data_IF_970580649000
#
_entry.id   IF_970580649000
#
_cell.length_a   1.000
_cell.length_b   1.000
_cell.length_c   1.000
_cell.angle_alpha   90.00
_cell.angle_beta   90.00
_cell.angle_gamma   90.00
#
_symmetry.space_group_name_H-M   'P 1'
#
loop_
_entity.id
_entity.type
_entity.pdbx_description
1 polymer ?
#
# COMPACT_ATOMS: atom_id res chain seq x y z
N UNK A 1 5.69 -14.85 -17.58
CA UNK A 1 4.90 -13.50 -17.11
C UNK A 1 3.23 -14.40 -16.16
N UNK A 2 2.52 -14.61 -17.31
CA UNK A 2 1.06 -14.87 -17.41
C UNK A 2 1.06 -16.03 -16.47
N UNK A 3 1.96 -17.33 -15.96
CA UNK A 3 1.70 -18.34 -14.91
C UNK A 3 2.16 -17.54 -13.39
N UNK A 4 3.12 -16.60 -13.41
CA UNK A 4 3.17 -15.97 -11.98
C UNK A 4 1.73 -15.05 -11.49
N UNK A 5 1.50 -14.26 -12.13
CA UNK A 5 0.76 -13.52 -12.56
C UNK A 5 -0.99 -14.19 -12.02
N UNK A 6 -0.84 -15.43 -12.45
CA UNK A 6 -2.04 -16.20 -11.86
C UNK A 6 -1.67 -16.83 -10.63
N UNK A 7 -0.50 -17.30 -10.20
CA UNK A 7 -0.14 -17.75 -8.90
C UNK A 7 -0.28 -16.77 -8.01
N UNK A 8 -0.15 -15.53 -8.72
CA UNK A 8 0.17 -14.54 -7.45
C UNK A 8 -1.94 -14.07 -6.75
N UNK A 9 -2.48 -14.04 -8.02
CA UNK A 9 -3.74 -13.89 -7.65
C UNK A 9 -4.66 -15.12 -6.96
N UNK A 10 -4.02 -16.45 -7.62
CA UNK A 10 -4.84 -17.46 -6.64
C UNK A 10 -4.57 -17.64 -5.29
N UNK A 11 -3.24 -17.54 -5.34
CA UNK A 11 -2.92 -17.81 -3.99
C UNK A 11 -2.98 -16.67 -2.75
N UNK A 12 -3.09 -15.35 -3.81
CA UNK A 12 -3.23 -13.94 -3.00
C UNK A 12 -4.72 -14.05 -2.25
N UNK A 13 -5.75 -14.30 -2.92
CA UNK A 13 -7.45 -14.41 -2.23
C UNK A 13 -7.73 -15.85 -1.60
N UNK A 14 -6.94 -16.69 -1.97
CA UNK A 14 -7.26 -17.62 -1.04
C UNK A 14 -6.46 -17.46 -0.09
N UNK A 15 -5.37 -17.43 0.10
CA UNK A 15 -4.37 -16.63 1.05
C UNK A 15 -4.91 -15.75 1.70
N UNK A 16 -5.75 -14.28 1.20
CA UNK A 16 -6.25 -13.75 2.40
C UNK A 16 -7.44 -13.86 2.86
N UNK A 17 -8.83 -15.16 2.32
CA UNK A 17 -9.40 -15.89 2.98
C UNK A 17 -8.80 -16.45 3.95
N UNK A 18 -7.99 -17.17 3.79
CA UNK A 18 -7.47 -18.29 4.92
C UNK A 18 -7.52 -17.48 6.29
N UNK A 19 -6.60 -16.12 5.80
CA UNK A 19 -6.10 -15.93 7.45
C UNK A 19 -7.42 -14.84 8.14
N UNK A 20 -8.00 -14.68 7.54
CA UNK A 20 -9.47 -13.73 7.67
C UNK A 20 -10.07 -14.85 8.24
N UNK A 21 -10.53 -16.42 7.91
CA UNK A 21 -11.01 -17.11 8.84
C UNK A 21 -10.29 -17.94 9.99
N UNK A 22 -8.80 -17.56 9.85
CA UNK A 22 -8.28 -17.37 11.10
C UNK A 22 -7.98 -16.36 12.47
N UNK A 23 -8.42 -15.27 11.77
CA UNK A 23 -8.36 -14.10 12.55
C UNK A 23 -10.27 -14.41 13.14
N UNK A 24 -11.21 -14.45 12.53
CA UNK A 24 -12.33 -14.71 13.15
C UNK A 24 -13.16 -16.29 13.07
N UNK A 25 -12.09 -16.87 13.61
CA UNK A 25 -12.62 -18.60 13.94
C UNK A 25 -14.01 -18.80 14.34
N UNK A 26 -14.22 -17.94 15.83
CA UNK A 26 -15.39 -17.81 16.16
C UNK A 26 -16.57 -17.68 15.42
N UNK A 27 -16.91 -16.58 14.38
CA UNK A 27 -17.98 -16.21 13.24
C UNK A 27 -17.97 -17.29 11.83
N UNK A 28 -16.89 -17.95 11.64
CA UNK A 28 -16.56 -18.92 10.79
C UNK A 28 -17.35 -20.44 11.54
N UNK A 29 -17.26 -20.60 12.26
CA UNK A 29 -17.92 -22.22 13.26
C UNK A 29 -19.06 -22.22 13.24
N UNK A 30 -19.76 -20.63 12.95
CA UNK A 30 -21.48 -20.95 13.02
C UNK A 30 -22.11 -20.93 11.78
N UNK A 31 -21.66 -19.91 10.97
CA UNK A 31 -21.69 -20.16 9.40
C UNK A 31 -20.89 -20.48 8.40
N UNK A 32 -20.12 -21.68 8.28
CA UNK A 32 -19.11 -22.18 7.30
C UNK A 32 -19.03 -21.43 5.98
N UNK A 33 -20.27 -22.49 5.71
CA UNK A 33 -20.64 -22.43 4.11
C UNK A 33 -20.85 -20.77 3.63
N UNK A 34 -21.90 -19.98 3.82
CA UNK A 34 -21.91 -18.41 3.70
C UNK A 34 -20.39 -17.82 4.07
N UNK A 35 -19.81 -18.01 4.78
CA UNK A 35 -18.60 -16.96 5.58
C UNK A 35 -17.30 -17.46 4.04
N UNK A 36 -16.79 -18.62 3.64
CA UNK A 36 -16.09 -18.99 2.49
C UNK A 36 -16.34 -18.48 1.28
N UNK A 37 -17.95 -18.54 0.95
CA UNK A 37 -18.36 -17.86 -0.14
C UNK A 37 -18.38 -16.30 -0.34
N UNK A 38 -18.57 -15.67 0.74
CA UNK A 38 -18.70 -14.23 1.20
C UNK A 38 -17.50 -13.36 0.52
N UNK A 39 -17.93 -12.47 -0.54
CA UNK A 39 -16.96 -11.36 -1.06
C UNK A 39 -16.14 -10.99 -0.17
N UNK A 40 -16.66 -10.70 1.21
CA UNK A 40 -16.25 -9.68 2.34
C UNK A 40 -15.19 -10.65 3.17
N UNK A 41 -14.54 -9.97 4.08
CA UNK A 41 -13.41 -10.86 5.08
C UNK A 41 -12.08 -10.89 4.40
N UNK A 42 -11.30 -10.66 3.87
CA UNK A 42 -9.81 -10.56 3.20
C UNK A 42 -8.79 -9.98 3.81
N UNK A 43 -8.31 -10.54 4.55
CA UNK A 43 -7.07 -10.24 5.77
C UNK A 43 -5.49 -9.95 4.41
N UNK A 44 -5.09 -8.69 4.09
CA UNK A 44 -4.20 -7.94 3.65
C UNK A 44 -3.07 -8.96 3.96
N UNK A 45 -2.62 -9.53 4.98
CA UNK A 45 -1.02 -10.20 5.47
C UNK A 45 -1.24 -11.23 5.11
N UNK A 46 -2.51 -11.97 5.29
CA UNK A 46 -2.55 -13.87 4.72
C UNK A 46 -2.53 -13.57 2.55
N UNK A 47 -3.03 -12.67 2.12
CA UNK A 47 -2.77 -12.53 0.93
C UNK A 47 -1.39 -12.22 0.49
N UNK A 48 -0.61 -11.43 1.23
CA UNK A 48 0.53 -10.98 0.54
C UNK A 48 1.71 -11.92 0.74
N UNK A 49 1.87 -12.84 2.01
CA UNK A 49 2.03 -13.97 2.48
C UNK A 49 2.08 -15.15 1.80
N UNK A 50 1.10 -15.82 1.37
CA UNK A 50 0.31 -17.07 0.37
C UNK A 50 1.02 -16.71 -1.02
N UNK A 51 0.98 -15.13 -1.71
CA UNK A 51 1.21 -15.10 -2.68
C UNK A 51 2.78 -15.08 -3.02
N UNK A 52 3.40 -14.61 -2.00
CA UNK A 52 4.87 -14.63 -2.01
C UNK A 52 6.03 -15.22 -1.98
N UNK A 53 4.97 -16.43 -0.91
CA UNK A 53 5.90 -18.04 -1.26
C UNK A 53 5.33 -18.48 -2.42
N UNK A 54 4.22 -18.35 -2.81
CA UNK A 54 3.89 -19.39 -4.17
C UNK A 54 4.84 -18.81 -5.22
N UNK A 55 4.67 -17.17 -5.33
CA UNK A 55 5.97 -17.03 -6.27
C UNK A 55 6.90 -17.58 -6.22
N UNK A 56 7.66 -17.51 -4.67
CA UNK A 56 8.93 -18.01 -4.64
C UNK A 56 9.83 -19.25 -4.88
N UNK A 57 8.50 -20.05 -4.58
CA UNK A 57 8.88 -21.76 -4.91
C UNK A 57 9.01 -21.44 -6.52
N UNK A 58 7.96 -21.43 -7.00
CA UNK A 58 7.96 -20.92 -8.64
C UNK A 58 9.10 -20.95 -9.17
N UNK A 59 9.45 -19.28 -8.74
CA UNK A 59 11.14 -18.88 -9.06
C UNK A 59 11.94 -19.75 -8.71
N UNK A 60 12.13 -20.31 -7.68
CA UNK A 60 13.59 -21.49 -7.24
C UNK A 60 12.96 -22.52 -8.40
N UNK A 61 12.11 -22.92 -8.17
CA UNK A 61 11.20 -24.38 -9.30
C UNK A 61 11.79 -24.08 -11.14
N UNK A 62 11.97 -22.87 -11.11
CA UNK A 62 12.24 -21.76 -12.80
C UNK A 62 13.75 -21.61 -13.23
N UNK A 63 14.86 -21.29 -11.72
CA UNK A 63 15.85 -20.70 -11.59
C UNK A 63 15.93 -19.37 -11.97
N UNK A 64 15.00 -18.60 -11.87
CA UNK A 64 14.58 -17.46 -11.44
C UNK A 64 15.14 -16.26 -10.61
N UNK A 65 16.58 -15.85 -10.79
CA UNK A 65 17.53 -15.04 -9.91
C UNK A 65 16.21 -13.93 -8.95
N UNK A 66 16.67 -14.17 -7.70
CA UNK A 66 16.20 -13.43 -6.32
C UNK A 66 15.87 -12.30 -6.61
N UNK A 67 17.04 -11.11 -7.21
CA UNK A 67 17.29 -10.32 -7.10
C UNK A 67 16.28 -9.06 -8.05
N UNK A 68 16.51 -10.16 -9.62
CA UNK A 68 15.77 -10.16 -10.85
C UNK A 68 14.51 -10.11 -10.60
N UNK A 69 13.83 -10.91 -10.41
CA UNK A 69 12.53 -11.15 -9.33
C UNK A 69 11.87 -9.68 -9.28
N UNK A 70 12.32 -9.03 -7.96
CA UNK A 70 12.52 -8.43 -7.09
C UNK A 70 12.00 -6.92 -7.93
N UNK A 71 13.53 -6.67 -9.01
CA UNK A 71 13.16 -5.68 -9.48
C UNK A 71 12.44 -5.71 -10.47
N UNK A 72 12.03 -6.39 -11.26
CA UNK A 72 10.76 -6.64 -11.92
C UNK A 72 9.46 -6.67 -10.84
N UNK A 73 9.23 -7.09 -10.25
CA UNK A 73 8.11 -6.85 -9.31
C UNK A 73 7.70 -5.22 -8.66
N UNK A 74 9.10 -4.43 -8.49
CA UNK A 74 9.07 -3.25 -7.88
C UNK A 74 8.05 -2.14 -8.74
N UNK A 75 8.53 -2.07 -9.64
CA UNK A 75 7.43 -0.65 -10.32
C UNK A 75 5.89 -1.46 -10.10
N UNK A 76 5.40 -2.74 -10.47
CA UNK A 76 4.29 -3.04 -10.44
C UNK A 76 3.43 -2.99 -9.15
N UNK A 77 4.49 -3.39 -7.97
CA UNK A 77 3.95 -3.11 -6.62
C UNK A 77 3.34 -1.48 -6.55
N UNK A 78 4.76 -0.54 -6.67
CA UNK A 78 4.31 0.49 -6.64
C UNK A 78 3.34 1.07 -7.31
N UNK A 79 2.89 0.56 -8.66
CA UNK A 79 1.52 0.84 -9.55
C UNK A 79 0.24 0.19 -8.72
N UNK A 80 0.29 -1.10 -8.42
CA UNK A 80 -0.88 -1.99 -7.41
C UNK A 80 -1.22 -1.14 -5.82
N UNK A 81 -0.05 -0.45 -5.34
CA UNK A 81 -0.43 0.24 -4.68
C UNK A 81 -1.19 1.55 -4.53
N UNK A 82 -1.29 2.11 -5.52
CA UNK A 82 -1.91 3.63 -6.24
C UNK A 82 -3.33 3.09 -6.58
N UNK A 83 -3.51 2.20 -7.49
CA UNK A 83 -4.59 1.33 -8.13
C UNK A 83 -5.55 1.32 -6.51
N UNK A 84 -4.77 0.85 -6.04
CA UNK A 84 -5.16 -0.13 -5.00
C UNK A 84 -6.49 2.14 -4.02
N UNK A 85 -5.22 2.29 -4.14
CA UNK A 85 -5.45 3.28 -3.21
C UNK A 85 -7.12 4.15 -3.45
N UNK A 86 -7.36 3.98 -5.28
CA UNK A 86 -8.54 4.72 -5.93
C UNK A 86 -10.23 4.21 -5.29
N UNK A 87 -9.39 2.43 -4.61
CA UNK A 87 -10.70 2.05 -4.39
C UNK A 87 -11.27 2.40 -2.46
N UNK A 88 -10.17 2.80 -1.50
CA UNK A 88 -9.74 3.86 -0.84
C UNK A 88 -10.64 5.16 -0.63
N UNK A 89 -10.24 5.78 -1.97
CA UNK A 89 -10.85 7.32 -2.01
C UNK A 89 -12.32 7.06 -2.36
N UNK A 90 -12.78 5.98 -3.06
CA UNK A 90 -14.53 6.24 -3.59
C UNK A 90 -14.99 5.70 -2.62
N UNK A 91 -14.51 4.63 -1.60
CA UNK A 91 -15.26 3.67 -0.52
C UNK A 91 -15.17 4.89 0.75
N UNK A 92 -14.04 5.57 0.83
CA UNK A 92 -14.52 6.69 2.30
C UNK A 92 -14.03 5.51 3.37
N UNK A 93 -13.44 4.85 2.95
CA UNK A 93 -12.80 3.85 4.46
C UNK A 93 -11.89 3.94 5.76
N UNK A 94 -11.93 5.32 5.69
CA UNK A 94 -11.36 5.91 6.82
C UNK A 94 -9.61 6.07 6.77
N UNK A 95 -9.47 6.18 5.36
CA UNK A 95 -7.86 6.35 4.84
C UNK A 95 -7.86 7.58 4.83
N UNK A 96 -8.59 8.53 5.49
CA UNK A 96 -8.81 10.24 4.70
C UNK A 96 -7.10 10.87 6.16
N UNK A 97 -7.33 12.02 5.79
CA UNK A 97 -6.00 13.10 6.70
C UNK A 97 -6.92 13.67 7.81
N UNK A 98 -5.95 14.43 8.37
CA UNK A 98 -6.54 15.49 9.15
C UNK A 98 -7.42 16.26 8.67
N UNK A 99 -8.35 17.15 9.00
CA UNK A 99 -9.22 17.98 9.12
C UNK A 99 -8.80 18.82 8.41
N UNK A 100 -9.78 19.63 7.22
CA UNK A 100 -8.79 21.05 6.46
C UNK A 100 -9.88 21.74 6.49
N UNK A 101 -10.03 23.05 7.09
CA UNK A 101 -10.58 23.98 6.58
C UNK A 101 -9.53 25.23 5.72
N UNK A 102 -8.47 24.66 5.50
CA UNK A 102 -7.63 25.52 5.19
C UNK A 102 -7.98 26.24 3.54
N UNK A 103 -8.12 27.58 3.50
CA UNK A 103 -8.21 27.86 1.58
C UNK A 103 -7.62 27.07 0.70
N UNK A 104 -7.77 26.69 -0.52
CA UNK A 104 -7.08 25.42 -1.61
C UNK A 104 -5.76 26.75 -2.06
N UNK A 105 -4.89 26.44 -2.42
CA UNK A 105 -3.55 26.70 -2.77
C UNK A 105 -4.04 27.40 -4.21
N UNK A 106 -4.96 27.02 -5.06
CA UNK A 106 -4.89 27.54 -6.43
C UNK A 106 -6.70 27.36 -6.57
N UNK A 107 -6.65 28.25 -7.44
CA UNK A 107 -8.67 28.63 -7.95
C UNK A 107 -8.95 27.20 -8.94
N UNK A 108 -7.93 27.30 -9.77
CA UNK A 108 -8.95 25.89 -10.80
C UNK A 108 -8.57 24.69 -9.95
N UNK A 109 -8.03 24.55 -8.54
CA UNK A 109 -8.21 23.16 -8.18
C UNK A 109 -9.54 23.04 -7.48
N UNK A 110 -10.38 21.27 -8.33
CA UNK A 110 -11.36 20.82 -7.94
C UNK A 110 -11.48 21.06 -6.11
N UNK A 111 -12.43 21.50 -5.52
CA UNK A 111 -12.44 21.23 -3.80
C UNK A 111 -12.06 20.33 -3.63
N UNK A 112 -13.32 19.18 -4.22
CA UNK A 112 -12.55 17.53 -3.43
C UNK A 112 -11.02 17.25 -3.63
N UNK A 113 -10.77 17.98 -4.08
CA UNK A 113 -9.25 17.60 -4.09
C UNK A 113 -7.91 17.99 -3.02
N UNK A 114 -8.83 19.09 -2.39
CA UNK A 114 -7.94 19.75 -1.39
C UNK A 114 -8.73 19.52 -0.08
N UNK A 115 -10.22 19.08 0.04
CA UNK A 115 -11.01 19.01 1.36
C UNK A 115 -11.73 18.66 0.72
N UNK A 116 -12.47 17.43 1.56
CA UNK A 116 -13.58 16.54 1.04
C UNK A 116 -14.14 16.05 1.66
N UNK A 117 -15.21 15.69 2.53
CA UNK A 117 -16.30 15.56 3.23
C UNK A 117 -16.61 13.79 3.24
N UNK A 118 -16.48 12.88 1.76
CA UNK A 118 -16.27 12.01 1.85
C UNK A 118 -18.32 10.99 2.01
N UNK A 119 -18.92 12.07 1.64
CA UNK A 119 -20.29 11.46 1.67
C UNK A 119 -20.38 10.15 1.14
N UNK A 120 -21.66 9.54 1.41
CA UNK A 120 -21.49 7.55 1.83
C UNK A 120 -20.43 7.10 1.78
N UNK A 121 -19.61 7.58 3.21
CA UNK A 121 -18.17 6.98 3.15
C UNK A 121 -19.02 5.10 3.86
N UNK A 122 -17.91 4.59 3.78
CA UNK A 122 -18.54 3.16 3.74
C UNK A 122 -18.20 2.84 5.75
N UNK A 123 -17.88 3.56 6.18
CA UNK A 123 -17.31 3.48 7.54
C UNK A 123 -18.62 3.60 8.41
N UNK A 124 -19.69 4.82 7.35
CA UNK A 124 -20.76 5.20 8.48
C UNK A 124 -20.21 6.27 9.16
N UNK A 125 -18.68 6.98 9.09
CA UNK A 125 -18.30 8.30 10.18
C UNK A 125 -18.96 9.41 9.41
N UNK A 126 -19.35 10.47 10.69
CA UNK A 126 -19.79 11.84 10.84
C UNK A 126 -21.26 12.18 11.26
N UNK A 127 -22.27 12.73 10.21
CA UNK A 127 -23.00 13.06 10.28
C UNK A 127 -24.40 12.59 9.36
N UNK A 128 -25.51 11.58 9.55
CA UNK A 128 -26.19 11.41 8.83
C UNK A 128 -26.30 12.81 7.54
N UNK A 129 -26.69 12.63 6.82
CA UNK A 129 -27.43 13.43 5.20
C UNK A 129 -28.54 13.52 5.25
N UNK A 130 -29.04 15.04 4.96
CA UNK A 130 -30.78 15.28 5.27
C UNK A 130 -31.68 13.85 4.69
N UNK A 131 -31.02 14.05 3.41
CA UNK A 131 -32.00 13.12 2.13
C UNK A 131 -31.96 11.94 1.86
N UNK A 132 -30.86 11.47 2.78
CA UNK A 132 -30.37 9.81 3.13
C UNK A 132 -30.63 8.83 3.60
N UNK A 133 -31.34 7.39 3.44
CA UNK A 133 -31.80 7.13 4.97
C UNK A 133 -31.45 5.41 4.21
N UNK A 134 -30.80 4.56 5.30
CA UNK A 134 -29.98 3.62 5.18
C UNK A 134 -28.79 3.65 5.42
N UNK A 135 -28.03 2.69 4.78
CA UNK A 135 -27.00 2.27 5.02
C UNK A 135 -25.66 2.84 4.21
N UNK A 136 -24.25 3.80 4.26
CA UNK A 136 -23.86 4.61 4.04
C UNK A 136 -24.81 6.16 3.56
N UNK A 137 -25.22 6.64 4.87
CA UNK A 137 -25.93 7.41 4.13
C UNK A 137 -25.03 8.90 5.42
N UNK A 138 -23.89 8.74 5.62
CA UNK A 138 -23.03 9.54 6.33
C UNK A 138 -22.09 10.31 5.75
N UNK A 139 -21.45 11.46 6.07
CA UNK A 139 -20.62 12.43 5.67
C UNK A 139 -19.60 12.91 6.88
N UNK A 140 -18.60 13.37 6.25
CA UNK A 140 -17.91 13.89 7.77
C UNK A 140 -18.59 15.57 7.75
N UNK A 141 -18.40 15.79 9.10
CA UNK A 141 -18.94 17.33 9.12
C UNK A 141 -18.26 18.63 8.87
N UNK A 142 -16.48 18.21 8.84
CA UNK A 142 -15.57 18.93 8.74
C UNK A 142 -14.85 18.10 7.64
N UNK A 143 -14.55 18.91 6.53
CA UNK A 143 -13.53 18.56 5.52
C UNK A 143 -12.73 17.92 5.88
N UNK A 144 -12.07 17.18 5.25
CA UNK A 144 -10.45 16.83 5.65
C UNK A 144 -9.25 16.55 4.07
N UNK A 145 -8.68 16.50 4.32
CA UNK A 145 -7.39 16.51 3.44
C UNK A 145 -7.20 14.85 2.71
N UNK A 146 -8.29 14.66 1.66
CA UNK A 146 -7.99 13.37 0.68
C UNK A 146 -6.76 12.83 0.69
N UNK A 147 -6.22 12.10 1.45
CA UNK A 147 -4.89 11.55 1.70
C UNK A 147 -4.93 10.25 0.48
N UNK A 148 -6.04 9.39 0.48
CA UNK A 148 -6.00 8.32 -0.65
C UNK A 148 -5.82 8.70 -2.00
N UNK A 149 -6.23 9.90 -2.21
CA UNK A 149 -6.02 10.62 -3.73
C UNK A 149 -4.65 10.97 -4.00
N UNK A 150 -3.94 11.53 -2.62
CA UNK A 150 -2.68 11.99 -2.99
C UNK A 150 -1.63 10.94 -2.98
N UNK A 151 -1.91 9.85 -2.36
CA UNK A 151 -1.20 8.32 -2.18
C UNK A 151 -1.42 8.12 -3.82
N UNK A 152 -2.66 7.95 -4.39
CA UNK A 152 -2.79 7.49 -5.67
C UNK A 152 -1.64 8.42 -7.04
N UNK A 153 -2.00 9.50 -6.95
CA UNK A 153 -0.77 10.36 -7.17
C UNK A 153 0.07 10.26 -7.24
N UNK A 154 0.76 9.92 -6.17
CA UNK A 154 2.12 9.68 -6.03
C UNK A 154 2.70 8.23 -6.27
N UNK A 155 1.73 7.55 -6.50
CA UNK A 155 2.07 5.90 -6.83
C UNK A 155 1.93 5.86 -8.58
N UNK A 156 1.25 6.94 -8.79
CA UNK A 156 1.24 6.81 -10.37
C UNK A 156 3.15 7.42 -10.95
N UNK A 157 2.92 8.59 -9.96
CA UNK A 157 4.21 9.28 -10.26
C UNK A 157 5.82 8.64 -9.94
N UNK A 158 5.68 7.92 -8.63
CA UNK A 158 6.68 7.03 -8.38
C UNK A 158 6.87 5.58 -9.26
N UNK A 159 5.76 4.99 -9.69
CA UNK A 159 5.79 3.75 -10.77
C UNK A 159 6.39 4.52 -11.69
N UNK A 160 6.46 5.83 -12.66
CA UNK A 160 6.41 6.70 -13.56
C UNK A 160 8.02 6.59 -13.25
N UNK A 161 8.52 7.40 -12.28
CA UNK A 161 10.01 7.25 -11.81
C UNK A 161 10.54 6.34 -12.21
N UNK A 162 9.94 5.00 -11.14
CA UNK A 162 10.78 3.91 -11.29
C UNK A 162 10.69 3.32 -12.86
N UNK A 163 9.38 3.28 -13.40
CA UNK A 163 9.56 3.21 -15.16
C UNK A 163 10.91 3.71 -15.98
N UNK A 164 10.98 4.79 -15.55
CA UNK A 164 12.34 5.84 -16.12
C UNK A 164 13.06 5.49 -15.78
N UNK A 165 13.69 4.61 -14.76
CA UNK A 165 15.31 4.06 -14.36
C UNK A 165 15.57 2.94 -14.66
N UNK A 166 14.08 1.79 -14.93
CA UNK A 166 14.39 0.69 -14.76
C UNK A 166 15.83 0.30 -15.68
N UNK A 167 15.97 0.99 -16.75
CA UNK A 167 17.15 0.70 -18.00
C UNK A 167 18.21 0.98 -17.40
N UNK A 168 18.64 2.24 -16.70
CA UNK A 168 19.55 2.83 -16.31
C UNK A 168 20.44 2.01 -15.28
N UNK A 169 19.59 1.29 -14.20
CA UNK A 169 20.41 0.45 -13.17
C UNK A 169 20.09 -1.14 -13.67
N UNK A 170 21.80 -0.97 -13.86
CA UNK A 170 22.62 -2.24 -14.36
C UNK A 170 22.53 -3.43 -12.84
N UNK A 171 22.61 -3.33 -11.74
CA UNK A 171 22.83 -3.61 -10.82
C UNK A 171 21.54 -4.53 -10.07
N UNK A 172 21.71 -6.07 -10.17
CA UNK A 172 20.24 -6.39 -9.90
C UNK A 172 19.97 -6.11 -8.33
N UNK A 173 19.06 -5.87 -7.90
CA UNK A 173 18.60 -5.30 -6.71
C UNK A 173 18.51 -3.91 -6.58
N UNK A 174 19.03 -3.17 -6.96
CA UNK A 174 18.79 -2.30 -7.02
C UNK A 174 17.52 -1.30 -7.37
N UNK A 175 17.29 -1.83 -8.45
CA UNK A 175 15.38 -1.23 -8.39
C UNK A 175 14.84 -1.46 -6.97
N UNK A 176 14.60 -2.34 -6.65
CA UNK A 176 14.29 -2.93 -5.40
C UNK A 176 14.42 -2.05 -4.54
N UNK A 177 15.58 -2.16 -4.17
CA UNK A 177 16.15 -0.89 -3.52
C UNK A 177 15.73 0.50 -3.07
N UNK A 178 15.76 1.19 -4.83
CA UNK A 178 14.78 2.16 -4.64
C UNK A 178 13.60 2.12 -4.49
N UNK A 179 12.62 1.27 -5.29
CA UNK A 179 11.67 1.19 -4.55
C UNK A 179 11.38 1.48 -2.95
N UNK A 180 12.03 0.61 -1.77
CA UNK A 180 11.97 0.49 -0.64
C UNK A 180 12.22 1.61 0.03
N UNK A 181 12.98 2.26 -1.09
CA UNK A 181 13.67 4.08 -0.42
C UNK A 181 12.21 4.89 -0.65
N UNK A 182 11.96 5.06 -2.26
CA UNK A 182 11.00 6.18 -2.38
C UNK A 182 9.41 5.25 -1.72
N UNK A 183 8.97 4.22 -1.83
CA UNK A 183 7.83 4.12 -0.94
C UNK A 183 7.96 4.47 0.52
N UNK A 184 9.05 4.15 1.37
CA UNK A 184 9.25 4.72 3.13
C UNK A 184 9.17 6.06 2.90
N UNK A 185 9.86 6.98 1.92
CA UNK A 185 9.40 8.44 1.76
C UNK A 185 7.97 8.44 1.44
N UNK A 186 7.20 8.14 0.65
CA UNK A 186 6.15 8.22 0.22
C UNK A 186 5.32 8.43 1.50
N UNK A 187 5.37 7.27 2.26
CA UNK A 187 4.40 6.89 3.39
C UNK A 187 4.69 7.77 4.42
N UNK A 188 6.39 8.17 4.84
CA UNK A 188 6.38 9.42 5.72
C UNK A 188 5.59 10.44 5.37
N UNK A 189 5.67 10.43 4.61
CA UNK A 189 5.15 12.23 4.06
C UNK A 189 3.31 11.64 4.03
N UNK A 190 2.95 10.91 3.67
CA UNK A 190 1.68 10.92 3.52
C UNK A 190 0.96 10.64 5.38
N UNK A 191 1.70 10.29 6.28
CA UNK A 191 1.33 9.66 7.69
C UNK A 191 1.88 11.06 8.48
N UNK A 192 2.45 12.29 7.97
CA UNK A 192 2.07 13.60 8.65
C UNK A 192 0.74 13.78 8.35
N UNK A 193 0.49 13.63 7.24
CA UNK A 193 -1.09 13.86 6.76
C UNK A 193 -2.20 13.73 7.21
N UNK A 194 -2.29 12.11 7.89
CA UNK A 194 -3.35 11.02 8.56
C UNK A 194 -3.28 11.44 9.45
N UNK A 195 -4.69 11.18 10.13
CA UNK A 195 -5.48 11.18 11.59
C UNK A 195 -4.79 10.28 12.18
N UNK A 196 -3.19 10.36 12.42
CA UNK A 196 -2.67 9.50 13.83
C UNK A 196 -2.95 8.96 14.97
N UNK A 197 -3.39 8.01 15.99
CA UNK A 197 -2.73 8.42 17.08
C UNK A 197 -1.37 8.18 17.92
N UNK A 198 -0.31 8.96 18.37
CA UNK A 198 1.15 8.77 18.69
C UNK A 198 0.82 7.68 19.33
N UNK A 199 2.06 7.05 19.26
CA UNK A 199 2.42 5.99 20.34
C UNK A 199 3.26 6.26 20.89
N UNK A 200 3.41 6.58 22.69
CA UNK A 200 4.00 6.74 23.61
C UNK A 200 5.23 5.82 23.82
N UNK A 201 6.36 6.25 22.93
CA UNK A 201 7.51 4.72 23.58
C UNK A 201 8.69 5.80 23.76
N UNK A 202 8.70 5.83 25.33
CA UNK A 202 10.41 5.85 25.74
C UNK A 202 10.75 7.36 25.94
N UNK A 203 9.27 8.65 25.77
CA UNK A 203 9.29 10.01 25.84
C UNK A 203 9.21 10.54 24.20
N UNK A 204 9.54 9.51 23.21
CA UNK A 204 9.25 9.71 21.79
C UNK A 204 8.06 9.73 21.53
N UNK A 205 7.16 9.99 20.63
CA UNK A 205 5.90 9.76 20.04
C UNK A 205 5.82 9.49 18.67
N UNK A 206 6.53 9.11 18.21
CA UNK A 206 6.59 8.44 17.00
C UNK A 206 5.49 7.28 16.42
N UNK A 207 4.40 7.36 16.02
CA UNK A 207 3.40 6.60 14.73
C UNK A 207 4.13 5.34 14.59
N UNK A 208 3.23 4.10 14.70
CA UNK A 208 3.71 3.07 14.09
C UNK A 208 3.81 2.99 12.89
N UNK A 209 3.55 3.63 11.99
CA UNK A 209 3.57 3.88 10.48
C UNK A 209 5.05 4.66 9.94
N UNK A 210 5.39 5.48 10.63
CA UNK A 210 6.53 6.75 11.00
C UNK A 210 7.80 5.59 10.73
N UNK A 211 7.48 4.79 11.86
CA UNK A 211 8.54 3.40 12.37
C UNK A 211 8.97 2.45 10.86
N UNK A 212 7.94 2.18 10.55
CA UNK A 212 7.45 1.26 9.46
C UNK A 212 8.44 2.18 8.03
N UNK A 213 7.68 2.94 7.39
CA UNK A 213 8.40 4.09 6.79
C UNK A 213 10.05 4.47 7.06
N UNK A 214 10.28 4.46 8.20
CA UNK A 214 11.85 4.90 8.27
C UNK A 214 12.38 3.26 8.24
N UNK A 215 11.69 2.35 8.40
CA UNK A 215 12.52 0.88 8.18
C UNK A 215 12.61 0.41 6.77
N UNK A 216 11.77 0.66 6.08
CA UNK A 216 11.72 0.56 4.68
C UNK A 216 12.75 1.45 3.86
N UNK A 217 12.93 2.53 4.46
CA UNK A 217 13.89 3.81 3.87
C UNK A 217 15.34 3.23 3.79
N UNK A 218 15.43 2.67 5.22
CA UNK A 218 16.85 2.27 5.93
C UNK A 218 17.29 1.22 4.94
N UNK A 219 16.27 0.03 5.02
CA UNK A 219 16.76 -1.06 4.54
C UNK A 219 16.78 -1.06 3.25
N UNK A 220 16.11 -0.18 1.96
CA UNK A 220 16.06 0.06 0.91
C UNK A 220 17.96 0.75 0.38
N UNK A 221 18.08 1.83 1.90
CA UNK A 221 19.67 2.49 1.34
C UNK A 221 20.54 1.38 1.62
N UNK A 222 20.68 1.04 2.78
CA UNK A 222 21.61 -0.15 3.29
C UNK A 222 21.84 -1.23 1.81
N UNK A 223 20.25 -1.90 1.28
CA UNK A 223 20.60 -3.07 0.22
C UNK A 223 21.22 -2.06 -1.08
N UNK A 224 20.73 -0.92 -1.07
CA UNK A 224 21.43 -0.20 -2.28
C UNK A 224 23.13 0.09 -2.13
N UNK A 225 23.60 0.43 -1.15
CA UNK A 225 25.01 0.59 -0.73
C UNK A 225 25.63 -1.34 -0.80
N UNK A 226 25.02 -1.93 -0.24
CA UNK A 226 25.51 -3.14 -0.06
C UNK A 226 25.74 -3.72 -1.50
N UNK A 227 24.50 -3.71 -2.14
CA UNK A 227 24.85 -4.39 -3.79
C UNK A 227 25.83 -3.50 -4.88
N UNK A 228 25.72 -2.02 -4.92
CA UNK A 228 26.30 -1.00 -5.48
C UNK A 228 28.27 -1.82 -5.32
N UNK A 229 28.68 -1.81 -3.99
CA UNK A 229 29.59 -1.97 -3.34
C UNK A 229 29.80 -3.40 -4.41
N UNK A 230 29.71 -4.40 -4.19
CA UNK A 230 29.49 -5.98 -4.66
C UNK A 230 30.04 -5.83 -5.73
N UNK A 231 28.87 -4.85 -6.30
CA UNK A 231 29.18 -5.15 -7.80
C UNK A 231 30.51 -4.30 -8.73
N UNK A 232 31.04 -3.09 -7.79
CA UNK A 232 32.18 -2.59 -7.92
C UNK A 232 33.45 -3.64 -8.28
N UNK A 233 33.51 -4.38 -6.88
CA UNK A 233 33.92 -5.58 -6.31
C UNK A 233 34.47 -6.09 -7.16
N UNK A 234 33.40 -6.91 -7.75
CA UNK A 234 33.62 -8.13 -8.85
C UNK A 234 34.23 -7.19 -10.21
N UNK A 235 33.98 -6.13 -10.58
CA UNK A 235 34.33 -5.34 -11.83
C UNK A 235 35.82 -5.38 -11.76
N UNK A 236 36.21 -5.31 -10.47
CA UNK A 236 37.80 -4.67 -10.58
C UNK A 236 38.45 -6.17 -10.73
N UNK A 237 38.35 -7.16 -10.17
CA UNK A 237 38.68 -8.59 -10.06
C UNK A 237 38.80 -9.33 -11.23
N UNK A 238 38.24 -8.60 -12.34
CA UNK A 238 37.68 -9.50 -13.52
C UNK A 238 38.87 -8.55 -14.60
#
# INVERSE_FOLDING_TARGET
VGEITILALIFGLLGAKLFDIFENWGDFLKHPSSYIFSPSGLTFYGGLICAAIAIWVYARKHNIGFWHLNDAAAPTLMLAYGLGRIGCQVAGDGDWGIENINPKPFSWLPDWMWAYTYPHNVNEAGRPMADCVGKYCNELPVPVYPTPFYEVIMGLLLFAFLWSVRKKLKVPGTLFALYLMVNGLERFLIEKIRVNNPMDILGFHPTQAELISTLLFISGLVLWIVLTRRAKTTKSTS
#
